data_IF_479025098555
#
_entry.id   IF_479025098555
#
_cell.length_a   1.000
_cell.length_b   1.000
_cell.length_c   1.000
_cell.angle_alpha   90.00
_cell.angle_beta   90.00
_cell.angle_gamma   90.00
#
_symmetry.space_group_name_H-M   'P 1'
#
loop_
_entity.id
_entity.type
_entity.pdbx_description
1 polymer ?
#
# COMPACT_ATOMS: atom_id res chain seq x y z
N UNK A 1 -6.70 1.08 3.58
CA UNK A 1 -7.80 1.82 4.32
C UNK A 1 -8.94 2.42 3.02
N UNK A 2 -10.06 3.38 3.43
CA UNK A 2 -10.68 3.80 1.89
C UNK A 2 -10.21 4.82 1.08
N UNK A 3 -9.15 5.30 1.66
CA UNK A 3 -8.36 6.77 0.96
C UNK A 3 -6.91 5.98 0.69
N UNK A 4 -6.25 5.55 1.27
CA UNK A 4 -4.86 4.74 1.23
C UNK A 4 -4.80 3.34 1.67
N UNK A 5 -3.51 3.00 1.08
CA UNK A 5 -2.89 1.45 0.69
C UNK A 5 -1.35 1.62 1.71
N UNK A 6 -1.55 0.17 2.84
CA UNK A 6 -0.43 -0.07 3.56
C UNK A 6 0.29 -1.04 2.70
N UNK A 7 1.14 -1.28 2.51
CA UNK A 7 1.98 -2.24 1.79
C UNK A 7 3.38 -3.03 2.21
N UNK A 8 3.39 -4.19 2.63
CA UNK A 8 4.88 -4.73 3.28
C UNK A 8 5.80 -5.05 1.65
N UNK A 9 6.29 -4.75 1.26
CA UNK A 9 6.71 -5.16 0.10
C UNK A 9 8.53 -5.86 0.03
N UNK A 10 9.20 -6.73 -0.65
CA UNK A 10 10.39 -7.24 -0.53
C UNK A 10 10.32 -6.99 -1.72
N UNK A 11 11.97 -6.54 -2.31
CA UNK A 11 12.69 -6.83 -3.45
C UNK A 11 13.41 -7.41 -3.26
N UNK A 12 13.71 -8.83 -4.54
CA UNK A 12 14.75 -9.73 -4.12
C UNK A 12 16.31 -8.99 -4.17
N UNK A 13 16.84 -9.73 -3.55
CA UNK A 13 18.20 -9.50 -3.55
C UNK A 13 18.84 -9.37 -5.12
N UNK A 14 19.57 -8.28 -4.87
CA UNK A 14 19.95 -8.24 -6.37
C UNK A 14 18.64 -7.67 -7.96
N UNK A 15 18.00 -7.62 -7.55
CA UNK A 15 16.64 -7.43 -8.55
C UNK A 15 17.52 -5.96 -8.92
N UNK A 16 17.46 -5.81 -10.18
CA UNK A 16 17.49 -4.32 -10.79
C UNK A 16 16.26 -3.36 -10.48
N UNK A 17 14.63 -3.78 -10.27
CA UNK A 17 13.98 -2.73 -10.06
C UNK A 17 14.05 -2.12 -8.33
N UNK A 18 14.19 -1.01 -8.67
CA UNK A 18 13.61 -0.24 -7.39
C UNK A 18 12.58 -0.12 -6.85
N UNK A 19 12.31 0.24 -5.60
CA UNK A 19 10.92 0.51 -5.28
C UNK A 19 10.47 2.05 -5.80
N UNK A 20 11.17 3.20 -6.08
CA UNK A 20 9.87 3.55 -6.98
C UNK A 20 9.41 3.42 -8.17
N UNK A 21 10.28 2.44 -8.67
CA UNK A 21 9.77 1.94 -10.45
C UNK A 21 8.71 0.80 -10.40
N UNK A 22 8.97 0.19 -9.33
CA UNK A 22 7.95 -1.05 -8.80
C UNK A 22 6.43 -0.30 -8.08
N UNK A 23 6.90 1.00 -7.34
CA UNK A 23 5.77 1.69 -7.06
C UNK A 23 4.86 2.77 -8.24
N UNK A 24 5.89 2.87 -9.30
CA UNK A 24 5.13 3.65 -10.28
C UNK A 24 4.45 2.29 -10.98
N UNK A 25 4.90 1.30 -11.65
CA UNK A 25 4.12 0.47 -12.06
C UNK A 25 2.87 -0.17 -11.28
N UNK A 26 2.86 -0.26 -10.15
CA UNK A 26 1.88 -0.76 -9.11
C UNK A 26 0.43 0.46 -9.19
N UNK A 27 0.76 1.67 -9.06
CA UNK A 27 -0.18 2.90 -9.37
C UNK A 27 -0.88 2.53 -11.21
N UNK A 28 0.44 2.54 -11.92
CA UNK A 28 -0.55 2.27 -13.07
C UNK A 28 -1.48 1.44 -13.41
N UNK A 29 -0.93 0.00 -12.85
CA UNK A 29 -1.53 -0.88 -12.70
C UNK A 29 -3.33 -0.67 -12.33
N UNK A 30 -2.88 -0.42 -10.66
CA UNK A 30 -4.22 -0.64 -10.15
C UNK A 30 -5.06 0.67 -10.85
N UNK A 31 -4.54 1.74 -11.56
CA UNK A 31 -5.23 3.26 -11.72
C UNK A 31 -6.42 2.08 -13.53
N UNK A 32 -5.60 1.29 -14.03
CA UNK A 32 -6.31 0.85 -15.16
C UNK A 32 -7.65 0.41 -14.77
N UNK A 33 -7.53 -0.51 -13.60
CA UNK A 33 -8.41 -1.27 -13.21
C UNK A 33 -9.43 -0.33 -12.57
N UNK A 34 -9.41 0.50 -11.71
CA UNK A 34 -9.82 1.64 -11.14
C UNK A 34 -11.05 2.30 -12.27
N UNK A 35 -10.26 2.59 -13.30
CA UNK A 35 -10.60 3.06 -14.86
C UNK A 35 -11.84 2.14 -15.17
N UNK A 36 -11.12 1.23 -15.31
CA UNK A 36 -12.61 0.22 -16.03
C UNK A 36 -13.04 -0.22 -15.14
N UNK A 37 -13.32 -0.31 -13.68
CA UNK A 37 -14.54 -0.01 -12.60
C UNK A 37 -15.31 0.66 -13.19
N UNK A 38 -15.04 1.34 -14.24
CA UNK A 38 -16.10 3.15 -14.17
C UNK A 38 -15.76 4.45 -13.33
N UNK A 39 -14.52 4.40 -13.14
CA UNK A 39 -14.49 5.46 -11.83
C UNK A 39 -13.46 6.27 -12.79
N UNK A 40 -13.73 7.64 -12.07
CA UNK A 40 -12.37 9.12 -13.28
C UNK A 40 -11.85 9.55 -12.05
N UNK A 41 -10.68 9.36 -12.77
CA UNK A 41 -9.01 9.86 -11.94
C UNK A 41 -9.55 11.67 -11.51
N UNK A 42 -9.04 11.93 -10.64
CA UNK A 42 -9.40 13.62 -10.08
C UNK A 42 -8.06 14.58 -10.73
N UNK A 43 -8.20 15.58 -11.00
CA UNK A 43 -7.25 16.45 -11.98
C UNK A 43 -6.49 17.19 -10.46
N UNK A 44 -4.98 16.78 -10.22
CA UNK A 44 -4.80 17.65 -9.09
C UNK A 44 -4.09 18.95 -9.72
N UNK A 45 -3.76 19.86 -8.81
CA UNK A 45 -3.35 21.19 -9.14
C UNK A 45 -1.92 21.04 -9.50
N UNK A 46 -1.25 22.01 -10.50
CA UNK A 46 0.11 21.57 -11.04
C UNK A 46 0.32 20.10 -12.06
N UNK A 47 -0.90 19.23 -11.77
CA UNK A 47 0.18 17.86 -12.80
C UNK A 47 -0.72 18.20 -13.88
N UNK A 48 0.02 17.90 -15.05
CA UNK A 48 -0.69 17.67 -16.08
C UNK A 48 -1.76 16.79 -16.67
N UNK A 49 -1.92 15.84 -16.01
CA UNK A 49 -2.47 14.33 -16.10
C UNK A 49 -3.25 14.27 -14.47
N UNK A 50 -4.70 14.18 -15.17
CA UNK A 50 -5.73 13.51 -13.87
C UNK A 50 -4.72 12.24 -13.44
N UNK A 51 -5.11 11.84 -12.03
CA UNK A 51 -4.69 10.59 -11.52
C UNK A 51 -5.65 10.26 -9.89
N UNK A 52 -5.48 9.01 -9.85
CA UNK A 52 -6.20 8.48 -8.79
C UNK A 52 -5.07 8.72 -7.19
N UNK A 53 -4.03 9.06 -8.01
CA UNK A 53 -3.34 8.50 -6.66
C UNK A 53 -2.32 9.73 -6.48
N UNK A 54 -2.06 10.37 -5.00
CA UNK A 54 -1.43 11.47 -4.17
C UNK A 54 0.00 11.19 -5.32
N UNK A 55 0.58 12.35 -5.42
CA UNK A 55 1.79 12.34 -5.73
C UNK A 55 3.06 12.07 -4.81
N UNK A 56 4.07 10.76 -4.91
CA UNK A 56 5.17 10.38 -4.71
C UNK A 56 4.57 8.96 -3.45
N UNK A 57 5.42 8.81 -2.38
CA UNK A 57 4.80 7.38 -1.46
C UNK A 57 5.65 7.72 -0.58
N UNK A 58 5.26 7.66 0.69
CA UNK A 58 5.79 6.90 1.63
C UNK A 58 6.44 5.25 1.86
N UNK A 59 7.56 5.73 1.89
CA UNK A 59 8.38 4.31 2.80
C UNK A 59 9.04 4.67 4.20
N UNK A 60 9.48 3.20 4.22
CA UNK A 60 10.18 2.79 5.78
C UNK A 60 10.88 1.26 5.45
N UNK A 61 12.42 1.54 5.67
CA UNK A 61 12.87 0.33 5.35
C UNK A 61 12.72 -0.17 7.08
N UNK A 62 12.51 -1.92 6.62
CA UNK A 62 12.88 -2.54 8.29
C UNK A 62 14.36 -3.17 7.94
N UNK A 63 14.95 -2.19 9.02
CA UNK A 63 16.51 -2.83 8.96
C UNK A 63 16.71 -3.92 10.05
N UNK A 64 15.77 -4.43 10.44
CA UNK A 64 16.33 -5.01 12.20
C UNK A 64 14.96 -5.93 12.82
N UNK A 65 15.15 -6.74 13.32
CA UNK A 65 14.22 -7.62 13.95
C UNK A 65 13.20 -6.94 15.14
N UNK A 66 13.35 -5.56 15.39
CA UNK A 66 12.49 -4.62 15.57
C UNK A 66 11.43 -4.53 14.95
N UNK A 67 10.43 -5.80 14.92
CA UNK A 67 9.35 -5.27 14.82
C UNK A 67 8.22 -5.27 13.30
N UNK A 68 9.12 -6.17 12.47
CA UNK A 68 7.75 -6.53 12.13
C UNK A 68 6.54 -7.24 12.54
N UNK A 69 6.26 -7.79 13.46
CA UNK A 69 5.41 -7.94 14.15
C UNK A 69 4.00 -6.44 14.77
N UNK A 70 5.14 -5.42 15.52
CA UNK A 70 4.36 -4.66 15.62
C UNK A 70 4.24 -3.46 14.65
N UNK A 71 4.93 -3.49 14.24
CA UNK A 71 4.45 -2.47 12.74
C UNK A 71 2.71 -3.71 11.24
N UNK A 72 3.13 -4.75 11.81
CA UNK A 72 2.08 -5.57 11.44
C UNK A 72 0.95 -5.82 12.05
N UNK A 73 0.93 -5.36 13.77
CA UNK A 73 0.05 -5.14 14.54
C UNK A 73 -0.66 -3.32 14.30
N UNK A 74 0.02 -2.25 13.58
CA UNK A 74 0.02 -0.98 13.84
C UNK A 74 -1.11 -1.00 12.37
N UNK A 75 -0.46 -1.78 11.45
CA UNK A 75 -1.30 -1.66 9.69
C UNK A 75 -2.63 -2.76 10.50
N UNK A 76 -2.55 -3.82 10.83
CA UNK A 76 -3.61 -4.33 11.28
C UNK A 76 -5.08 -3.55 12.17
N UNK A 77 -4.20 -2.84 12.86
CA UNK A 77 -5.43 -2.12 13.77
C UNK A 77 -5.57 -0.69 13.34
N UNK A 78 -5.25 -0.45 11.93
CA UNK A 78 -5.32 0.95 11.18
C UNK A 78 -7.34 1.26 10.78
N UNK A 79 -7.99 0.32 10.54
CA UNK A 79 -9.59 -0.05 10.29
C UNK A 79 -10.13 0.55 11.84
N UNK A 80 -9.31 -0.42 13.01
CA UNK A 80 -10.07 0.05 14.05
C UNK A 80 -9.91 1.34 14.44
N UNK A 81 -8.61 2.06 14.67
CA UNK A 81 -8.31 3.58 14.81
C UNK A 81 -8.99 4.27 13.80
N UNK A 82 -9.26 3.93 12.95
CA UNK A 82 -10.31 4.75 11.37
C UNK A 82 -11.76 5.04 11.90
N UNK A 83 -12.22 3.97 12.90
CA UNK A 83 -13.35 3.62 13.02
C UNK A 83 -14.11 2.52 12.22
N UNK A 84 -13.47 1.87 11.06
CA UNK A 84 -14.06 1.32 10.42
C UNK A 84 -14.56 -0.05 10.58
N UNK A 85 -14.34 -0.49 11.44
CA UNK A 85 -14.61 -1.48 12.22
C UNK A 85 -14.12 -1.46 13.59
N UNK A 86 -15.02 -2.00 14.26
CA UNK A 86 -14.68 -2.34 16.33
C UNK A 86 -13.70 -3.47 16.53
N UNK A 87 -13.67 -4.74 15.68
CA UNK A 87 -12.44 -5.19 15.71
C UNK A 87 -11.43 -5.52 14.60
N UNK A 88 -10.21 -5.68 14.42
CA UNK A 88 -9.18 -5.48 13.51
C UNK A 88 -9.89 -6.63 12.41
N UNK A 89 -10.17 -8.06 13.12
CA UNK A 89 -10.44 -9.44 12.00
C UNK A 89 -12.11 -9.05 11.40
N UNK A 90 -12.56 -8.04 11.64
CA UNK A 90 -14.04 -7.38 11.04
C UNK A 90 -13.72 -6.97 9.66
N UNK A 91 -12.26 -6.37 9.74
CA UNK A 91 -11.98 -6.01 7.97
C UNK A 91 -11.62 -6.57 6.67
N UNK A 92 -13.12 -6.45 5.63
CA UNK A 92 -13.24 -7.46 4.54
C UNK A 92 -11.64 -7.14 4.04
N UNK A 93 -11.04 -6.41 3.98
CA UNK A 93 -9.87 -5.74 2.81
C UNK A 93 -8.48 -5.99 3.40
N UNK A 94 -8.92 -6.23 4.67
CA UNK A 94 -7.44 -7.34 5.26
C UNK A 94 -7.32 -8.62 4.46
N UNK A 95 -6.30 -8.56 3.41
CA UNK A 95 -5.24 -10.03 2.85
C UNK A 95 -4.62 -10.96 3.38
N UNK A 96 -4.23 -11.83 3.34
CA UNK A 96 -3.38 -13.09 3.84
C UNK A 96 -2.10 -12.41 4.57
N UNK A 97 -2.23 -12.86 5.55
CA UNK A 97 -0.42 -12.58 6.20
C UNK A 97 -0.17 -13.39 5.85
N UNK A 98 0.75 -13.28 5.22
CA UNK A 98 2.19 -14.03 4.73
C UNK A 98 3.52 -13.76 5.44
N UNK A 99 3.93 -14.62 6.10
CA UNK A 99 5.63 -14.92 7.08
C UNK A 99 6.19 -14.60 5.63
N UNK A 100 6.84 -13.37 5.64
CA UNK A 100 7.93 -13.24 5.07
C UNK A 100 9.19 -13.85 5.36
N UNK A 101 9.75 -14.91 5.04
CA UNK A 101 10.78 -15.78 5.68
C UNK A 101 12.02 -15.17 5.54
N UNK A 102 12.92 -14.89 6.46
CA UNK A 102 14.12 -14.71 6.06
C UNK A 102 15.12 -15.42 6.31
N UNK A 103 15.13 -16.22 4.77
CA UNK A 103 16.76 -16.67 4.26
C UNK A 103 17.48 -15.90 4.31
#
# INVERSE_FOLDING_TARGET
MPDHIHLFVRLGAGSPLTLGNWIKGLKRHLGLAISAAGHEPVRVVNQKLATFWQPGFHDHMLRHSESYAEKWNYVRENPVRGRLVTAADDWPYADEIVLIDRA
#
